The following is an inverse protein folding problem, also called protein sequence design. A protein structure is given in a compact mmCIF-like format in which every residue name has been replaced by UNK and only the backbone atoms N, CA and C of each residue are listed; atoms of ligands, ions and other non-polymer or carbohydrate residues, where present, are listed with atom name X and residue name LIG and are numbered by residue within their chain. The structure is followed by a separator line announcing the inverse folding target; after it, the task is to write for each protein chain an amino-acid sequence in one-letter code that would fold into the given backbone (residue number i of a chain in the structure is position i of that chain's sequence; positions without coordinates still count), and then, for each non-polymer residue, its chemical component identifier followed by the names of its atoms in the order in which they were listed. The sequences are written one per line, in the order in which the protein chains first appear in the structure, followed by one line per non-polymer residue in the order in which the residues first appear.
data_IF_499908564950
#
_entry.id   IF_499908564950
#
_cell.length_a   1.000
_cell.length_b   1.000
_cell.length_c   1.000
_cell.angle_alpha   90.00
_cell.angle_beta   90.00
_cell.angle_gamma   90.00
#
_symmetry.space_group_name_H-M   'P 1'
#
loop_
_entity.id
_entity.type
_entity.pdbx_description
1 polymer ?
#
# COMPACT_ATOMS: atom_id res chain seq x y z
N UNK A 1 6.80 5.08 -19.93
CA UNK A 1 7.04 6.34 -19.71
C UNK A 1 6.03 6.20 -18.29
N UNK A 2 6.05 5.67 -17.00
CA UNK A 2 5.03 6.33 -15.85
C UNK A 2 5.39 5.18 -14.57
N UNK A 3 6.92 6.04 -14.72
CA UNK A 3 7.26 5.54 -12.77
C UNK A 3 7.14 7.06 -12.23
N UNK A 4 6.00 7.00 -11.80
CA UNK A 4 5.43 7.73 -10.65
C UNK A 4 4.83 7.03 -9.48
N UNK A 5 6.02 5.79 -9.11
CA UNK A 5 5.94 5.26 -8.01
C UNK A 5 5.50 5.77 -6.66
N UNK A 6 4.36 6.26 -6.59
CA UNK A 6 3.53 7.08 -5.32
C UNK A 6 3.50 6.46 -4.08
N UNK A 7 4.13 6.74 -3.22
CA UNK A 7 4.32 6.02 -1.86
C UNK A 7 2.94 6.63 -1.31
N UNK A 8 1.86 5.33 -0.94
CA UNK A 8 0.90 5.73 -0.80
C UNK A 8 0.73 5.24 1.08
N UNK A 9 0.42 6.32 1.67
CA UNK A 9 -0.14 5.94 3.26
C UNK A 9 -1.26 4.40 3.32
N UNK A 10 -0.57 3.89 3.91
CA UNK A 10 -1.79 2.65 4.46
C UNK A 10 -3.16 3.11 4.34
N UNK A 11 -3.51 3.89 4.83
CA UNK A 11 -5.19 4.93 4.54
C UNK A 11 -5.73 5.18 3.56
N UNK A 12 -4.55 5.70 2.45
CA UNK A 12 -4.99 5.33 1.54
C UNK A 12 -5.37 4.56 0.33
N UNK A 13 -4.08 3.31 0.54
CA UNK A 13 -4.19 2.25 -0.09
C UNK A 13 -5.46 0.84 0.69
N UNK A 14 -5.90 1.58 1.42
CA UNK A 14 -6.66 0.88 2.02
C UNK A 14 -8.48 1.48 1.43
N UNK A 15 -8.39 2.26 0.86
CA UNK A 15 -9.35 3.08 0.31
C UNK A 15 -9.52 3.01 -1.28
N UNK A 16 -8.00 2.44 -2.01
CA UNK A 16 -8.29 2.14 -2.89
C UNK A 16 -8.83 0.18 -3.28
N UNK A 17 -8.18 -0.56 -2.36
CA UNK A 17 -8.33 -1.64 -2.10
C UNK A 17 -9.68 -2.21 -1.79
N UNK A 18 -10.87 -0.97 -1.40
CA UNK A 18 -12.23 -0.57 -0.86
C UNK A 18 -12.22 -0.99 0.75
N UNK A 19 -11.07 -1.14 1.22
CA UNK A 19 -11.12 -2.11 2.93
C UNK A 19 -11.51 -1.02 3.71
N UNK A 20 -12.37 -0.45 4.62
CA UNK A 20 -12.80 0.15 5.64
C UNK A 20 -11.59 0.19 6.69
N UNK A 21 -10.96 -0.31 6.60
CA UNK A 21 -9.97 -0.18 7.72
C UNK A 21 -8.28 -0.62 7.57
N UNK A 22 -7.33 0.17 8.04
CA UNK A 22 -5.69 0.28 7.45
C UNK A 22 -5.27 -1.31 8.05
N UNK A 23 -5.83 -1.86 8.98
CA UNK A 23 -5.35 -2.90 9.37
C UNK A 23 -5.23 -4.33 8.11
N UNK A 24 -6.29 -4.15 7.90
CA UNK A 24 -5.96 -4.93 6.42
C UNK A 24 -5.14 -4.70 5.30
N UNK A 25 -4.85 -3.75 5.18
CA UNK A 25 -3.45 -3.29 4.56
C UNK A 25 -2.00 -3.67 5.21
N UNK A 26 -2.49 -3.50 6.65
CA UNK A 26 -1.05 -4.17 7.60
C UNK A 26 -1.16 -5.68 8.10
N UNK A 27 -2.25 -6.29 7.66
CA UNK A 27 -2.31 -7.97 7.33
C UNK A 27 -1.65 -8.23 6.11
N UNK A 28 -1.95 -7.95 4.97
CA UNK A 28 -1.16 -7.80 3.53
C UNK A 28 0.38 -7.82 3.68
N UNK A 29 0.86 -6.97 4.06
CA UNK A 29 2.12 -6.87 4.39
C UNK A 29 2.37 -8.16 5.44
N UNK A 30 2.20 -8.02 6.55
CA UNK A 30 2.62 -9.19 7.25
C UNK A 30 2.27 -10.17 6.78
N UNK A 31 1.60 -11.05 5.83
CA UNK A 31 1.83 -12.35 5.05
C UNK A 31 2.81 -11.92 3.71
N UNK A 32 3.37 -10.64 3.79
CA UNK A 32 4.23 -11.06 2.77
C UNK A 32 3.89 -10.39 1.39
N UNK A 33 2.58 -10.47 1.03
CA UNK A 33 2.05 -10.01 0.08
C UNK A 33 2.13 -8.65 -0.56
N UNK A 34 2.18 -7.41 0.23
CA UNK A 34 2.41 -6.25 0.24
C UNK A 34 3.77 -5.68 0.80
N UNK A 35 4.66 -5.64 0.26
CA UNK A 35 6.00 -4.67 0.52
C UNK A 35 5.46 -3.16 0.65
N UNK A 36 6.33 -3.05 1.79
CA UNK A 36 5.92 -1.72 2.66
C UNK A 36 7.70 -0.97 2.93
N UNK A 37 7.76 0.27 2.56
CA UNK A 37 8.62 1.33 2.87
C UNK A 37 8.60 2.07 3.81
N UNK A 38 9.71 2.31 4.26
CA UNK A 38 9.66 3.04 5.35
C UNK A 38 10.66 4.44 4.86
N UNK A 39 9.90 6.02 5.26
CA UNK A 39 10.90 6.95 5.27
C UNK A 39 11.62 7.00 6.16
N UNK A 40 12.85 7.71 5.95
CA UNK A 40 13.72 8.15 7.01
C UNK A 40 13.82 9.26 7.99
N UNK A 41 12.70 9.77 7.52
CA UNK A 41 12.12 11.13 8.46
C UNK A 41 10.60 10.38 9.12
N UNK A 42 10.11 9.65 8.54
CA UNK A 42 9.08 8.78 9.37
C UNK A 42 9.00 7.35 9.66
N UNK A 43 8.43 7.58 10.70
CA UNK A 43 8.05 5.90 11.03
C UNK A 43 6.69 5.12 10.17
N UNK A 44 6.23 6.07 9.84
CA UNK A 44 5.30 5.96 9.06
C UNK A 44 5.24 4.80 7.75
N UNK A 45 4.70 3.67 7.80
CA UNK A 45 4.69 2.45 6.90
C UNK A 45 4.07 3.04 5.61
N UNK A 46 4.57 3.47 4.45
CA UNK A 46 4.10 3.51 3.16
C UNK A 46 3.36 2.22 2.12
N UNK A 47 3.04 2.39 1.12
CA UNK A 47 3.60 1.36 0.25
C UNK A 47 3.26 2.22 -1.17
N UNK A 48 3.48 0.95 -2.07
CA UNK A 48 3.76 1.91 -3.81
C UNK A 48 2.35 1.60 -4.14
N UNK A 49 2.02 3.02 -4.86
CA UNK A 49 0.62 2.95 -5.44
C UNK A 49 0.23 1.88 -6.62
N UNK A 50 1.26 1.77 -7.20
CA UNK A 50 1.25 0.41 -8.94
C UNK A 50 0.98 -0.64 -8.12
N UNK A 51 1.65 -1.31 -6.96
CA UNK A 51 1.56 -2.51 -6.37
C UNK A 51 0.36 -3.04 -5.74
N UNK A 52 -0.39 -1.44 -5.17
CA UNK A 52 -1.67 -1.21 -4.82
C UNK A 52 -2.96 -1.49 -5.85
N UNK A 53 -2.66 -0.68 -6.90
CA UNK A 53 -3.43 -0.87 -7.97
C UNK A 53 -3.58 -2.08 -9.01
N UNK A 54 -2.24 -2.55 -9.05
CA UNK A 54 -2.03 -4.47 -9.74
C UNK A 54 -3.09 -5.01 -8.37
N UNK A 55 -2.80 -5.14 -7.36
CA UNK A 55 -3.50 -5.70 -6.62
C UNK A 55 -4.67 -5.74 -6.47
N UNK A 56 -5.85 -4.24 -6.80
CA UNK A 56 -7.33 -3.76 -6.97
C UNK A 56 -7.61 -5.13 -8.43
N UNK A 57 -6.51 -4.81 -9.23
CA UNK A 57 -7.49 -5.04 -10.89
C UNK A 57 -6.98 -6.30 -10.61
N UNK A 58 -6.19 -7.67 -10.16
CA UNK A 58 -6.31 -8.68 -10.01
C UNK A 58 -7.56 -9.44 -9.07
N UNK A 59 -7.97 -9.02 -8.35
CA UNK A 59 -9.44 -9.37 -8.17
C UNK A 59 -10.62 -9.52 -8.88
#
# INVERSE_FOLDING_TARGET
MIDDDNLLSLREAATILGYRHTNSIKKLIKKGILKYYLTPDSTKKMVKQSEILALAVAD
#
